data_IF_981117160150
#
_entry.id   IF_981117160150
#
_cell.length_a   1.000
_cell.length_b   1.000
_cell.length_c   1.000
_cell.angle_alpha   90.00
_cell.angle_beta   90.00
_cell.angle_gamma   90.00
#
_symmetry.space_group_name_H-M   'P 1'
#
loop_
_entity.id
_entity.type
_entity.pdbx_description
1 polymer ?
#
# COMPACT_ATOMS: atom_id res chain seq x y z
N UNK A 1 11.70 -58.24 18.04
CA UNK A 1 12.30 -57.37 17.55
C UNK A 1 11.85 -56.43 16.46
N UNK A 2 11.37 -56.32 15.70
CA UNK A 2 11.08 -54.87 14.77
C UNK A 2 9.61 -54.88 14.23
N UNK A 3 9.80 -53.09 14.42
CA UNK A 3 9.02 -52.26 13.92
C UNK A 3 9.48 -50.94 14.42
N UNK A 4 10.00 -49.81 13.71
CA UNK A 4 10.27 -48.53 13.95
C UNK A 4 11.08 -48.05 12.36
N UNK A 5 9.89 -47.70 10.93
CA UNK A 5 10.19 -47.02 9.68
C UNK A 5 8.80 -46.64 9.48
N UNK A 6 8.27 -45.81 9.92
CA UNK A 6 7.08 -44.80 9.53
C UNK A 6 7.35 -43.44 10.11
N UNK A 7 8.10 -42.36 9.65
CA UNK A 7 8.26 -41.32 9.73
C UNK A 7 9.02 -40.08 8.86
N UNK A 8 8.62 -40.43 7.55
CA UNK A 8 9.59 -39.59 6.67
C UNK A 8 8.67 -38.64 5.31
N UNK A 9 6.96 -38.90 5.42
CA UNK A 9 6.72 -38.24 4.23
C UNK A 9 5.98 -36.89 4.36
N UNK A 10 6.67 -36.47 5.31
CA UNK A 10 5.51 -35.53 5.78
C UNK A 10 6.41 -33.88 5.15
N UNK A 11 7.07 -33.61 4.81
CA UNK A 11 8.34 -31.97 4.47
C UNK A 11 8.16 -31.96 2.77
N UNK A 12 6.91 -32.22 2.16
CA UNK A 12 6.92 -32.07 0.81
C UNK A 12 6.50 -30.68 1.29
N UNK A 13 7.42 -29.28 0.87
CA UNK A 13 7.19 -27.61 1.14
C UNK A 13 6.09 -28.05 -0.52
N UNK A 14 4.92 -28.10 0.13
CA UNK A 14 3.81 -27.72 -1.24
C UNK A 14 4.53 -25.86 -1.69
N UNK A 15 4.81 -25.71 -3.06
CA UNK A 15 4.56 -24.26 -3.72
C UNK A 15 3.72 -23.83 -3.30
N UNK A 16 3.11 -22.54 -1.90
CA UNK A 16 2.28 -21.77 -2.29
C UNK A 16 2.52 -21.22 -3.03
N UNK A 17 1.60 -20.77 -4.44
CA UNK A 17 1.10 -20.20 -5.38
C UNK A 17 0.08 -19.09 -4.71
N UNK A 18 1.04 -18.06 -4.31
CA UNK A 18 0.41 -16.51 -4.09
C UNK A 18 -0.36 -16.18 -5.20
N UNK A 19 -1.69 -16.67 -5.67
CA UNK A 19 -2.15 -15.93 -6.60
C UNK A 19 -2.33 -14.92 -6.33
N UNK A 20 -2.47 -13.94 -6.62
CA UNK A 20 -3.29 -12.27 -6.70
C UNK A 20 -4.83 -12.61 -6.47
N UNK A 21 -5.24 -11.34 -5.82
CA UNK A 21 -6.64 -11.45 -5.35
C UNK A 21 -7.18 -10.83 -7.14
N UNK A 22 -6.25 -10.27 -7.55
CA UNK A 22 -6.99 -9.34 -8.59
C UNK A 22 -5.92 -8.92 -10.04
N UNK A 23 -6.17 -9.26 -10.91
CA UNK A 23 -4.89 -9.35 -12.26
C UNK A 23 -5.57 -8.01 -12.73
N UNK A 24 -4.47 -7.34 -14.22
CA UNK A 24 -4.34 -5.90 -14.78
C UNK A 24 -5.70 -6.68 -15.96
N UNK A 25 -5.92 -8.23 -16.13
CA UNK A 25 -6.93 -8.95 -17.05
C UNK A 25 -8.10 -8.64 -16.04
N UNK A 26 -8.46 -9.06 -15.09
CA UNK A 26 -9.36 -8.78 -14.13
C UNK A 26 -10.15 -7.08 -14.52
N UNK A 27 -9.13 -6.53 -13.95
CA UNK A 27 -9.80 -4.99 -13.94
C UNK A 27 -9.78 -4.22 -15.31
N UNK A 28 -9.07 -4.83 -16.11
CA UNK A 28 -9.36 -4.74 -17.46
C UNK A 28 -10.93 -4.79 -18.19
N UNK A 29 -11.14 -6.52 -18.35
CA UNK A 29 -12.14 -6.93 -18.37
C UNK A 29 -13.29 -6.14 -17.49
N UNK A 30 -13.21 -5.74 -16.04
CA UNK A 30 -14.12 -4.78 -14.98
C UNK A 30 -14.43 -3.51 -15.76
N UNK A 31 -13.56 -2.95 -17.05
CA UNK A 31 -13.56 -1.67 -17.47
C UNK A 31 -14.09 -1.68 -18.60
N UNK A 32 -14.46 -2.67 -19.37
CA UNK A 32 -14.26 -3.14 -21.05
C UNK A 32 -15.55 -3.88 -21.09
N UNK A 33 -16.07 -5.17 -20.24
CA UNK A 33 -17.63 -5.59 -20.01
C UNK A 33 -18.52 -4.39 -20.25
N UNK A 34 -19.73 -4.98 -20.57
CA UNK A 34 -20.94 -4.33 -20.47
C UNK A 34 -21.88 -4.92 -19.70
N UNK A 35 -21.48 -5.90 -18.69
CA UNK A 35 -21.98 -5.90 -17.05
C UNK A 35 -22.54 -4.68 -16.84
N UNK A 36 -23.68 -4.82 -16.16
CA UNK A 36 -24.32 -4.17 -15.43
C UNK A 36 -23.44 -3.48 -13.84
N UNK A 37 -23.33 -2.41 -13.61
CA UNK A 37 -22.11 -2.00 -12.18
C UNK A 37 -20.93 -2.00 -12.61
N UNK A 38 -20.51 -2.68 -14.14
CA UNK A 38 -18.79 -2.69 -13.72
C UNK A 38 -17.96 -1.48 -14.33
N UNK A 39 -19.02 -0.21 -15.03
CA UNK A 39 -18.41 0.93 -15.31
C UNK A 39 -18.19 1.72 -13.87
N UNK A 40 -18.92 1.23 -12.47
CA UNK A 40 -18.94 1.82 -11.33
C UNK A 40 -17.58 1.54 -10.39
N UNK A 41 -17.51 -0.03 -10.65
CA UNK A 41 -16.06 -0.74 -9.93
C UNK A 41 -15.29 -0.31 -10.60
N UNK A 42 -15.37 -0.25 -12.33
CA UNK A 42 -14.06 -0.12 -12.78
C UNK A 42 -13.54 1.49 -12.15
N UNK A 43 -14.29 2.56 -12.27
CA UNK A 43 -14.12 3.95 -12.17
C UNK A 43 -13.84 3.55 -10.23
N UNK A 44 -14.31 2.98 -9.67
CA UNK A 44 -13.83 3.03 -8.28
C UNK A 44 -12.58 2.42 -8.02
N UNK A 45 -12.25 1.07 -8.25
CA UNK A 45 -11.04 0.39 -8.20
C UNK A 45 -10.11 1.26 -9.13
N UNK A 46 -10.21 2.09 -9.91
CA UNK A 46 -8.99 3.24 -10.44
C UNK A 46 -8.74 4.13 -9.36
N UNK A 47 -9.67 4.98 -9.09
CA UNK A 47 -9.50 5.46 -8.38
C UNK A 47 -8.67 5.07 -6.87
N UNK A 48 -9.36 3.99 -6.07
CA UNK A 48 -8.71 3.57 -4.92
C UNK A 48 -7.42 3.46 -4.76
N UNK A 49 -6.90 2.87 -6.25
CA UNK A 49 -5.04 3.15 -6.21
C UNK A 49 -4.67 4.16 -6.26
N UNK A 50 -5.52 4.80 -6.81
CA UNK A 50 -4.47 6.94 -6.80
C UNK A 50 -5.22 6.71 -5.15
N UNK A 51 -6.36 7.01 -4.45
CA UNK A 51 -6.49 7.61 -3.28
C UNK A 51 -5.51 6.30 -2.25
N UNK A 52 -4.80 5.31 -2.74
CA UNK A 52 -4.06 4.61 -2.00
C UNK A 52 -2.30 5.29 -2.22
N UNK A 53 -2.44 5.56 -3.51
CA UNK A 53 -0.94 5.96 -3.59
C UNK A 53 -0.94 7.51 -2.56
N UNK A 54 -2.15 8.41 -2.63
CA UNK A 54 -1.95 9.12 -1.64
C UNK A 54 -1.75 9.02 -0.50
N UNK A 55 -2.14 8.40 -0.04
CA UNK A 55 -2.09 7.90 1.33
C UNK A 55 -0.81 7.18 1.74
N UNK A 56 -0.10 6.58 0.78
CA UNK A 56 0.94 6.13 0.92
C UNK A 56 2.05 7.16 0.78
N UNK A 57 1.61 8.35 0.86
CA UNK A 57 2.60 9.26 0.25
C UNK A 57 2.93 9.87 -0.58
N UNK A 58 2.50 9.15 -1.69
CA UNK A 58 2.72 9.46 -3.22
C UNK A 58 2.34 10.87 -3.50
N UNK A 59 3.04 11.90 -3.98
CA UNK A 59 2.85 13.39 -4.42
C UNK A 59 3.19 13.75 -6.11
N UNK A 60 2.00 13.48 -6.37
CA UNK A 60 1.02 13.57 -8.02
C UNK A 60 1.28 15.04 -7.95
N UNK A 61 1.03 15.31 -10.18
CA UNK A 61 0.98 16.97 -10.55
C UNK A 61 -0.26 17.22 -10.86
N UNK A 62 -1.34 16.78 -9.77
CA UNK A 62 -2.88 16.81 -10.16
C UNK A 62 -3.71 17.62 -8.91
N UNK A 63 -3.74 18.93 -9.76
CA UNK A 63 -4.79 19.99 -8.98
C UNK A 63 -5.96 19.50 -8.45
N UNK A 64 -6.67 18.84 -9.12
CA UNK A 64 -8.06 18.12 -8.61
C UNK A 64 -8.40 16.67 -9.21
N UNK A 65 -9.10 15.75 -7.86
CA UNK A 65 -8.82 14.32 -8.78
C UNK A 65 -10.01 13.96 -9.31
N UNK A 66 -9.83 14.42 -11.01
CA UNK A 66 -10.29 13.56 -12.08
C UNK A 66 -11.03 12.31 -11.98
N UNK A 67 -11.56 11.27 -11.25
CA UNK A 67 -11.92 10.09 -11.07
C UNK A 67 -11.94 9.37 -12.57
N UNK A 68 -12.41 10.49 -13.16
CA UNK A 68 -12.98 9.39 -14.68
C UNK A 68 -11.53 9.64 -15.69
N UNK A 69 -10.95 10.82 -15.29
CA UNK A 69 -9.19 11.10 -15.77
C UNK A 69 -8.22 10.15 -15.54
N UNK A 70 -8.64 9.73 -14.05
CA UNK A 70 -7.79 8.59 -13.20
C UNK A 70 -8.19 7.15 -13.76
N UNK A 71 -9.72 7.01 -13.98
CA UNK A 71 -9.97 5.97 -15.00
C UNK A 71 -9.69 5.66 -16.08
N UNK A 72 -9.31 6.29 -17.16
CA UNK A 72 -9.34 6.88 -18.46
C UNK A 72 -7.51 6.56 -18.62
N UNK A 73 -6.62 6.89 -17.58
CA UNK A 73 -5.05 6.67 -17.71
C UNK A 73 -5.01 5.08 -17.52
N UNK A 74 -5.47 4.60 -16.39
CA UNK A 74 -4.94 3.28 -16.06
C UNK A 74 -5.91 2.30 -16.75
N UNK A 75 -7.37 2.78 -17.51
CA UNK A 75 -7.46 1.56 -18.87
C UNK A 75 -7.04 1.88 -20.38
N UNK A 76 -6.50 3.45 -20.12
CA UNK A 76 -5.45 3.13 -21.77
C UNK A 76 -4.47 2.20 -21.44
N UNK A 77 -3.77 2.42 -19.89
CA UNK A 77 -2.45 1.63 -20.00
C UNK A 77 -2.26 0.30 -20.39
N UNK A 78 -3.64 -0.38 -19.80
CA UNK A 78 -3.69 -1.84 -19.49
C UNK A 78 -4.19 -2.31 -21.04
N UNK A 79 -4.64 -1.12 -21.57
CA UNK A 79 -5.15 -1.23 -23.28
C UNK A 79 -3.92 -1.34 -24.06
N UNK A 80 -3.15 -0.57 -23.74
CA UNK A 80 -1.74 -0.63 -24.61
C UNK A 80 -0.83 -1.35 -24.50
N UNK A 81 -0.72 -2.04 -23.15
CA UNK A 81 0.11 -2.90 -22.64
C UNK A 81 -0.75 -4.54 -22.20
N UNK A 82 -0.80 -4.90 -22.94
CA UNK A 82 -1.81 -6.30 -22.98
C UNK A 82 -1.19 -7.90 -22.72
N UNK A 83 0.30 -7.53 -22.76
CA UNK A 83 1.43 -8.71 -22.35
C UNK A 83 1.44 -8.38 -20.63
N UNK A 84 1.37 -7.79 -20.00
CA UNK A 84 1.06 -6.87 -18.92
C UNK A 84 0.02 -7.30 -18.40
N UNK A 85 -0.98 -7.97 -19.00
CA UNK A 85 -2.29 -7.83 -18.26
C UNK A 85 -2.22 -8.88 -16.64
N UNK A 86 -1.25 -9.97 -17.16
CA UNK A 86 -1.44 -10.95 -16.25
C UNK A 86 -0.43 -10.46 -14.61
N UNK A 87 0.02 -9.40 -14.33
CA UNK A 87 0.78 -8.77 -13.47
C UNK A 87 -0.46 -7.91 -12.63
N UNK A 88 -0.42 -7.98 -11.18
CA UNK A 88 -0.91 -7.43 -10.24
C UNK A 88 -1.64 -5.58 -10.77
N UNK A 89 -3.16 -6.16 -10.48
CA UNK A 89 -4.00 -4.90 -11.09
C UNK A 89 -3.23 -3.69 -10.47
N UNK A 90 -3.14 -3.59 -9.15
CA UNK A 90 -2.55 -2.28 -8.77
C UNK A 90 -1.08 -2.09 -8.89
N UNK A 91 -0.37 -2.58 -9.12
CA UNK A 91 1.12 -2.52 -9.48
C UNK A 91 0.50 -1.63 -11.01
N UNK A 92 0.12 -2.55 -12.00
CA UNK A 92 -0.59 -1.85 -13.65
C UNK A 92 -0.78 -0.46 -12.70
N UNK A 93 -1.62 -0.14 -12.03
CA UNK A 93 -2.41 0.69 -11.82
C UNK A 93 -1.41 2.07 -11.63
N UNK A 94 -0.76 1.67 -10.71
CA UNK A 94 0.66 2.56 -9.96
C UNK A 94 1.87 3.12 -10.94
N UNK A 95 1.58 1.71 -11.56
CA UNK A 95 2.83 2.52 -12.98
C UNK A 95 1.90 3.22 -14.20
N UNK A 96 0.86 3.09 -14.41
CA UNK A 96 0.18 4.24 -15.35
C UNK A 96 -0.39 5.33 -14.75
N UNK A 97 -0.49 5.77 -13.17
CA UNK A 97 -0.58 7.09 -12.72
C UNK A 97 0.46 7.76 -12.02
N UNK A 98 1.74 6.78 -12.12
CA UNK A 98 3.18 7.32 -11.87
C UNK A 98 3.39 8.42 -13.32
N UNK A 99 3.29 7.72 -14.26
CA UNK A 99 3.45 8.09 -15.58
C UNK A 99 2.50 9.63 -16.02
N UNK A 100 1.13 9.12 -15.94
CA UNK A 100 0.50 10.06 -16.16
C UNK A 100 0.53 11.66 -15.34
N UNK A 101 0.44 11.32 -14.09
CA UNK A 101 0.30 12.42 -12.89
C UNK A 101 1.48 12.46 -12.81
N UNK A 102 2.40 12.08 -12.85
CA UNK A 102 4.13 12.68 -12.63
C UNK A 102 4.21 12.19 -11.01
N UNK A 103 3.35 11.11 -10.11
CA UNK A 103 4.10 11.17 -9.36
C UNK A 103 5.19 10.66 -8.73
N UNK A 104 5.53 11.29 -7.67
CA UNK A 104 6.80 10.71 -6.92
C UNK A 104 6.55 10.12 -6.03
N UNK A 105 7.77 8.86 -5.93
CA UNK A 105 7.73 7.81 -4.36
C UNK A 105 7.64 8.88 -3.40
N UNK A 106 7.22 8.16 -1.99
CA UNK A 106 7.72 9.18 -0.56
C UNK A 106 9.08 8.49 -0.41
N UNK A 107 9.69 9.81 0.36
CA UNK A 107 10.37 9.24 1.16
C UNK A 107 10.65 8.40 1.81
N UNK A 108 11.59 7.34 1.41
CA UNK A 108 11.94 5.91 2.69
C UNK A 108 11.21 6.35 4.25
N UNK A 109 10.65 5.23 5.10
CA UNK A 109 10.35 6.32 6.24
C UNK A 109 12.37 6.52 7.24
N UNK A 110 11.99 7.17 6.93
CA UNK A 110 13.91 7.74 8.13
C UNK A 110 13.29 6.42 8.92
N UNK A 111 14.15 5.16 8.68
CA UNK A 111 14.39 4.57 9.74
C UNK A 111 14.71 5.32 11.11
N UNK A 112 13.95 4.60 11.90
CA UNK A 112 13.75 5.57 13.25
C UNK A 112 15.52 6.10 13.42
N UNK A 113 15.42 7.43 13.47
CA UNK A 113 16.50 8.13 13.23
C UNK A 113 16.50 7.92 14.92
N UNK A 114 17.31 7.70 15.66
CA UNK A 114 17.62 6.93 17.31
C UNK A 114 17.53 8.51 17.74
N UNK A 115 16.21 8.86 18.78
CA UNK A 115 15.90 10.07 19.07
C UNK A 115 17.11 10.44 19.71
N UNK A 116 17.59 11.57 20.13
CA UNK A 116 18.72 11.81 20.14
C UNK A 116 18.45 11.56 21.95
N UNK A 117 19.36 11.24 22.45
CA UNK A 117 18.73 10.93 24.07
C UNK A 117 18.25 12.05 24.96
N UNK A 118 16.67 11.70 25.51
CA UNK A 118 16.60 12.59 26.09
C UNK A 118 17.06 13.45 26.93
N UNK A 119 17.52 14.71 27.13
CA UNK A 119 17.95 15.10 28.31
C UNK A 119 17.79 14.08 29.36
N UNK A 120 18.36 14.26 30.28
CA UNK A 120 18.54 13.71 31.90
C UNK A 120 17.81 14.52 32.87
N UNK A 121 16.81 14.29 33.25
CA UNK A 121 16.18 15.18 33.79
C UNK A 121 16.84 15.46 35.42
N UNK A 122 17.58 16.68 35.46
CA UNK A 122 18.28 17.16 36.82
C UNK A 122 17.44 16.73 37.98
N UNK A 123 18.10 15.97 39.25
CA UNK A 123 17.60 15.52 40.06
C UNK A 123 17.25 16.81 41.32
N UNK A 124 16.10 17.26 41.40
CA UNK A 124 15.77 18.28 41.83
C UNK A 124 15.89 18.07 43.32
N UNK A 125 16.78 19.12 43.52
CA UNK A 125 17.40 19.54 44.60
C UNK A 125 16.12 19.90 46.15
N UNK A 126 16.24 18.85 46.69
CA UNK A 126 14.72 19.06 47.73
C UNK A 126 15.62 20.00 48.99
N UNK A 127 15.15 21.46 49.07
CA UNK A 127 15.24 22.38 50.29
C UNK A 127 14.08 21.97 50.87
N UNK A 128 14.34 22.24 52.36
CA UNK A 128 13.26 21.84 53.29
C UNK A 128 12.23 22.97 53.39
N UNK A 129 10.67 22.95 53.11
CA UNK A 129 9.51 23.47 53.39
C UNK A 129 9.71 24.14 54.69
N UNK A 130 9.93 25.47 54.97
CA UNK A 130 9.34 25.81 56.00
C UNK A 130 7.88 26.03 56.15
N UNK A 131 7.28 25.25 57.20
CA UNK A 131 5.65 25.91 57.19
C UNK A 131 5.86 26.99 58.57
N UNK A 132 5.18 28.41 58.29
CA UNK A 132 4.94 29.42 58.85
C UNK A 132 3.31 29.36 59.57
N UNK A 133 3.02 29.05 60.46
CA UNK A 133 1.74 28.94 60.48
C UNK A 133 0.74 30.71 60.39
N UNK A 134 -0.05 31.11 59.41
CA UNK A 134 -0.55 31.85 59.63
C UNK A 134 -1.86 31.89 60.72
N UNK A 135 -1.77 33.27 61.61
CA UNK A 135 -2.76 33.84 62.66
C UNK A 135 -4.34 33.75 62.08
#
# INVERSE_FOLDING_TARGET
MKRLVIAALLFFPGIAHAEYFDTGADLWNLCTDNASGHNYLCMGMSTAYFDMMHATGYRCAMPAVDREKVRDVVLKYLTDNPDKRGQPASELAIASLKTAFQCVEPAPPQAMRPSAPAPKAGKPKGGPILLTPQQ
#
